data_IF_385252986000
#
_entry.id   IF_385252986000
#
_cell.length_a   1.000
_cell.length_b   1.000
_cell.length_c   1.000
_cell.angle_alpha   90.00
_cell.angle_beta   90.00
_cell.angle_gamma   90.00
#
_symmetry.space_group_name_H-M   'P 1'
#
loop_
_entity.id
_entity.type
_entity.pdbx_description
1 polymer ?
#
# COMPACT_ATOMS: atom_id res chain seq x y z
N UNK A 1 -5.23 37.23 -42.59
CA UNK A 1 -6.49 36.00 -41.93
C UNK A 1 -6.78 34.53 -43.05
N UNK A 2 -5.91 34.36 -44.06
CA UNK A 2 -6.10 33.32 -44.62
C UNK A 2 -5.25 32.61 -44.33
N UNK A 3 -4.35 32.76 -43.39
CA UNK A 3 -3.48 31.53 -42.98
C UNK A 3 -4.27 30.77 -41.76
N UNK A 4 -4.56 31.15 -41.07
CA UNK A 4 -5.53 30.67 -40.12
C UNK A 4 -6.80 29.77 -40.28
N UNK A 5 -7.66 29.67 -41.27
CA UNK A 5 -8.49 29.39 -42.00
C UNK A 5 -7.73 28.36 -42.95
N UNK A 6 -7.00 28.48 -43.41
CA UNK A 6 -6.15 27.71 -44.36
C UNK A 6 -5.75 26.62 -43.18
N UNK A 7 -4.95 26.80 -41.89
CA UNK A 7 -4.48 25.94 -41.13
C UNK A 7 -5.82 25.24 -40.69
N UNK A 8 -7.09 25.32 -40.03
CA UNK A 8 -7.86 24.69 -39.56
C UNK A 8 -8.82 23.82 -40.97
N UNK A 9 -8.44 24.24 -42.09
CA UNK A 9 -9.02 23.62 -43.25
C UNK A 9 -8.56 22.50 -43.03
N UNK A 10 -7.11 22.82 -42.79
CA UNK A 10 -6.06 21.39 -42.85
C UNK A 10 -6.04 20.62 -42.16
N UNK A 11 -6.19 21.02 -40.55
CA UNK A 11 -6.50 20.11 -39.43
C UNK A 11 -8.38 19.52 -39.75
N UNK A 12 -9.17 20.09 -39.97
CA UNK A 12 -10.64 19.28 -40.56
C UNK A 12 -10.57 18.15 -41.39
N UNK A 13 -9.32 18.52 -42.45
CA UNK A 13 -9.19 17.39 -43.75
C UNK A 13 -8.45 16.66 -42.61
N UNK A 14 -7.31 16.57 -42.08
CA UNK A 14 -6.98 15.50 -41.67
C UNK A 14 -7.62 14.63 -40.25
N UNK A 15 -8.55 15.45 -39.45
CA UNK A 15 -9.92 14.49 -38.99
C UNK A 15 -10.29 13.63 -39.39
N UNK A 16 -11.04 14.03 -41.03
CA UNK A 16 -11.87 13.41 -41.61
C UNK A 16 -11.07 12.50 -41.81
N UNK A 17 -10.13 12.57 -42.30
CA UNK A 17 -9.24 11.38 -42.88
C UNK A 17 -9.09 10.00 -41.75
N UNK A 18 -8.62 10.72 -40.59
CA UNK A 18 -8.67 10.28 -39.17
C UNK A 18 -9.81 9.11 -39.49
N UNK A 19 -11.04 9.59 -39.13
CA UNK A 19 -12.37 9.42 -39.14
C UNK A 19 -13.10 8.28 -40.21
N UNK A 20 -12.26 8.57 -41.48
CA UNK A 20 -12.30 7.45 -42.40
C UNK A 20 -11.40 6.25 -42.18
N UNK A 21 -10.70 6.17 -41.48
CA UNK A 21 -9.68 5.56 -41.32
C UNK A 21 -9.95 4.80 -39.89
N UNK A 22 -11.14 4.77 -39.22
CA UNK A 22 -11.36 4.93 -37.63
C UNK A 22 -10.59 3.21 -37.42
N UNK A 23 -10.73 2.54 -38.20
CA UNK A 23 -10.66 0.52 -37.67
C UNK A 23 -9.17 0.82 -37.56
N UNK A 24 -7.96 1.31 -38.31
CA UNK A 24 -6.82 1.11 -38.43
C UNK A 24 -6.28 2.42 -37.20
N UNK A 25 -6.73 3.16 -36.69
CA UNK A 25 -6.84 4.45 -35.28
C UNK A 25 -6.35 3.55 -34.31
N UNK A 26 -4.60 4.09 -33.79
CA UNK A 26 -4.82 3.19 -32.22
C UNK A 26 -5.14 3.64 -31.28
N UNK A 27 -4.63 5.51 -31.46
CA UNK A 27 -4.85 6.47 -30.63
C UNK A 27 -4.98 7.84 -30.61
N UNK A 28 -6.02 8.94 -30.65
CA UNK A 28 -6.01 9.83 -30.83
C UNK A 28 -6.27 10.77 -29.32
N UNK A 29 -5.44 11.95 -29.60
CA UNK A 29 -6.14 13.64 -28.64
C UNK A 29 -5.43 14.49 -29.26
N UNK A 30 -6.90 15.10 -28.64
CA UNK A 30 -7.14 17.01 -29.68
C UNK A 30 -7.28 17.52 -28.34
N UNK A 31 -7.30 18.40 -27.88
CA UNK A 31 -6.76 19.80 -26.80
C UNK A 31 -7.06 21.10 -27.95
N UNK A 32 -8.41 21.74 -27.43
CA UNK A 32 -8.26 23.31 -28.15
C UNK A 32 -8.90 23.82 -27.03
N UNK A 33 -8.78 25.29 -26.68
CA UNK A 33 -8.88 25.99 -26.07
C UNK A 33 -8.96 27.33 -26.53
N UNK A 34 -10.47 27.83 -26.34
CA UNK A 34 -10.66 29.22 -26.63
C UNK A 34 -10.26 30.20 -25.82
N UNK A 35 -10.14 31.52 -26.18
CA UNK A 35 -9.73 32.82 -25.76
C UNK A 35 -10.62 32.95 -24.23
N UNK A 36 -11.46 32.45 -24.05
CA UNK A 36 -12.49 32.77 -23.15
C UNK A 36 -12.33 31.78 -22.19
N UNK A 37 -11.49 30.50 -22.04
CA UNK A 37 -11.48 29.65 -21.18
C UNK A 37 -12.09 28.46 -21.41
N UNK A 38 -12.87 28.50 -22.22
CA UNK A 38 -13.65 27.10 -22.57
C UNK A 38 -12.52 26.04 -23.45
N UNK A 39 -12.70 24.98 -22.99
CA UNK A 39 -11.90 23.80 -23.29
C UNK A 39 -12.33 22.94 -24.30
N UNK A 40 -12.40 22.26 -25.57
CA UNK A 40 -12.79 20.88 -26.13
C UNK A 40 -11.69 19.65 -25.98
N UNK A 41 -11.95 19.19 -25.46
CA UNK A 41 -11.40 17.70 -25.15
C UNK A 41 -11.38 16.55 -25.71
N UNK A 42 -10.98 16.02 -26.76
CA UNK A 42 -11.11 14.15 -27.55
C UNK A 42 -10.10 13.64 -27.32
N UNK A 43 -10.41 12.22 -26.65
CA UNK A 43 -9.24 11.42 -26.26
C UNK A 43 -10.05 9.57 -26.59
N UNK A 44 -9.22 8.95 -28.54
CA UNK A 44 -9.53 8.07 -27.99
C UNK A 44 -8.32 7.02 -27.83
N UNK A 45 -8.90 5.40 -27.51
CA UNK A 45 -7.34 4.99 -27.54
C UNK A 45 -8.13 3.14 -27.53
N UNK A 46 -7.90 2.28 -29.04
CA UNK A 46 -8.70 1.79 -29.31
C UNK A 46 -8.46 -0.03 -28.00
N UNK A 47 -7.04 0.34 -27.43
CA UNK A 47 -7.19 -0.76 -26.14
C UNK A 47 -8.29 -0.32 -25.22
N UNK A 48 -7.99 1.16 -24.76
CA UNK A 48 -9.56 1.19 -24.10
C UNK A 48 -10.74 1.32 -24.14
N UNK A 49 -11.25 0.89 -25.74
CA UNK A 49 -12.50 1.10 -26.08
C UNK A 49 -13.03 -0.13 -26.34
N UNK A 50 -11.72 -1.06 -26.88
CA UNK A 50 -11.74 -2.69 -26.64
C UNK A 50 -12.04 -3.43 -25.47
N UNK A 51 -11.27 -2.88 -24.24
CA UNK A 51 -12.02 -3.24 -23.09
C UNK A 51 -13.26 -2.77 -22.80
N UNK A 52 -14.06 -1.26 -22.77
CA UNK A 52 -15.31 -0.74 -22.32
C UNK A 52 -15.84 -2.31 -22.96
N UNK A 53 -15.98 -2.35 -24.47
CA UNK A 53 -16.73 -3.12 -25.18
C UNK A 53 -17.22 -4.93 -24.92
N UNK A 54 -16.02 -5.42 -24.34
CA UNK A 54 -15.50 -6.87 -23.59
C UNK A 54 -15.67 -6.44 -22.54
N UNK A 55 -16.72 -6.52 -21.72
CA UNK A 55 -16.66 -6.38 -20.01
C UNK A 55 -16.40 -8.55 -19.45
N UNK A 56 -16.95 -9.07 -20.34
CA UNK A 56 -16.79 -10.49 -20.14
C UNK A 56 -15.40 -10.91 -19.68
N UNK A 57 -14.43 -10.54 -19.82
CA UNK A 57 -13.03 -10.76 -19.75
C UNK A 57 -12.15 -10.13 -18.52
N UNK A 58 -12.81 -9.10 -18.26
CA UNK A 58 -12.43 -7.93 -17.48
C UNK A 58 -12.07 -8.15 -16.02
N UNK A 59 -11.94 -9.16 -15.39
CA UNK A 59 -11.53 -9.06 -14.13
C UNK A 59 -9.92 -9.87 -14.18
N UNK A 60 -8.90 -8.75 -14.29
CA UNK A 60 -7.58 -9.33 -14.01
C UNK A 60 -7.17 -8.96 -13.09
N UNK A 61 -6.66 -10.03 -12.18
CA UNK A 61 -6.10 -9.92 -10.83
C UNK A 61 -4.19 -9.16 -11.04
N UNK A 62 -4.07 -8.44 -10.15
CA UNK A 62 -3.01 -8.17 -10.22
C UNK A 62 -2.11 -9.39 -9.95
N UNK A 63 -1.97 -9.93 -8.83
CA UNK A 63 -1.34 -10.93 -8.55
C UNK A 63 -2.09 -11.88 -7.25
N UNK A 64 -2.59 -13.39 -8.17
CA UNK A 64 -3.30 -14.70 -7.32
C UNK A 64 -2.87 -15.27 -6.06
N UNK A 65 -1.09 -14.96 -6.67
CA UNK A 65 -0.40 -15.80 -5.35
C UNK A 65 0.53 -14.73 -4.11
N UNK A 66 0.26 -13.23 -4.66
CA UNK A 66 0.43 -12.91 -3.21
C UNK A 66 -1.02 -12.50 -2.45
N UNK A 67 -2.30 -12.45 -3.34
CA UNK A 67 -2.85 -12.40 -2.10
C UNK A 67 -3.95 -13.79 -1.73
N UNK A 68 -2.98 -14.74 -2.01
CA UNK A 68 -3.36 -15.77 -1.39
C UNK A 68 -2.39 -15.78 0.33
N UNK A 69 -1.40 -15.48 -0.32
CA UNK A 69 -0.36 -15.23 0.89
C UNK A 69 -0.75 -14.02 2.09
N UNK A 70 -1.27 -13.36 1.57
CA UNK A 70 -2.24 -12.24 2.19
C UNK A 70 -3.12 -12.52 2.90
N UNK A 71 -4.10 -13.33 2.74
CA UNK A 71 -5.14 -13.84 3.04
C UNK A 71 -4.71 -15.48 4.17
N UNK A 72 -3.50 -15.48 4.04
CA UNK A 72 -2.77 -16.74 5.09
C UNK A 72 -2.31 -16.00 6.01
N UNK A 73 -1.51 -14.85 6.02
CA UNK A 73 -1.34 -13.85 7.00
C UNK A 73 -2.79 -13.16 8.02
N UNK A 74 -3.52 -12.59 7.25
CA UNK A 74 -4.75 -12.44 7.81
C UNK A 74 -5.54 -13.17 8.72
N UNK A 75 -5.34 -15.14 8.33
CA UNK A 75 -6.36 -15.85 9.07
C UNK A 75 -5.14 -16.23 10.46
N UNK A 76 -3.83 -16.20 10.00
CA UNK A 76 -2.63 -16.69 11.13
C UNK A 76 -2.98 -15.27 11.72
N UNK A 77 -2.91 -14.04 11.71
CA UNK A 77 -3.37 -12.86 12.45
C UNK A 77 -4.35 -13.64 14.09
N UNK A 78 -5.59 -13.35 13.27
CA UNK A 78 -6.90 -13.61 13.61
C UNK A 78 -6.53 -14.65 14.54
N UNK A 79 -5.79 -16.10 14.45
CA UNK A 79 -5.54 -16.97 14.93
C UNK A 79 -4.59 -16.84 16.47
N UNK A 80 -3.41 -15.68 16.36
CA UNK A 80 -2.37 -15.59 17.42
C UNK A 80 -3.14 -14.48 18.35
N UNK A 81 -3.69 -13.22 17.93
CA UNK A 81 -4.93 -12.49 18.31
C UNK A 81 -5.64 -13.06 19.33
N UNK A 82 -6.28 -14.26 19.10
CA UNK A 82 -7.48 -14.85 19.92
C UNK A 82 -6.82 -15.82 20.85
N UNK A 83 -5.32 -15.97 20.80
CA UNK A 83 -4.97 -17.07 21.23
C UNK A 83 -4.35 -16.47 22.60
N UNK A 84 -3.21 -14.79 22.15
CA UNK A 84 -3.29 -14.03 23.13
C UNK A 84 -3.81 -13.47 24.46
N UNK A 85 -4.74 -13.13 23.24
CA UNK A 85 -6.10 -12.44 24.74
C UNK A 85 -6.71 -13.55 25.61
N UNK A 86 -6.46 -15.35 25.16
CA UNK A 86 -7.06 -15.49 26.35
C UNK A 86 -6.14 -15.90 27.48
N UNK A 87 -4.82 -15.64 26.94
CA UNK A 87 -3.34 -15.75 27.69
C UNK A 87 -2.90 -15.08 28.49
N UNK A 88 -3.91 -13.32 28.25
CA UNK A 88 -3.15 -12.21 29.11
C UNK A 88 -4.13 -12.07 30.36
N UNK A 89 -3.38 -11.86 31.54
CA UNK A 89 -4.25 -11.64 32.76
C UNK A 89 -4.96 -10.45 32.46
N UNK A 90 -5.41 -10.37 33.79
CA UNK A 90 -6.49 -9.11 33.71
C UNK A 90 -6.03 -7.64 33.45
N UNK A 91 -5.60 -6.87 32.46
CA UNK A 91 -4.53 -5.79 32.78
C UNK A 91 -5.23 -4.95 31.12
N UNK A 92 -6.40 -4.11 31.45
CA UNK A 92 -6.96 -3.62 30.47
C UNK A 92 -6.00 -2.58 29.20
N UNK A 93 -5.02 -2.17 29.91
CA UNK A 93 -4.41 -1.77 28.45
C UNK A 93 -3.43 -2.23 27.65
N UNK A 94 -2.70 -2.92 28.28
CA UNK A 94 -1.97 -4.46 27.26
C UNK A 94 -3.06 -5.01 26.12
N UNK A 95 -4.16 -5.58 27.10
CA UNK A 95 -5.14 -6.24 26.00
C UNK A 95 -5.75 -5.54 25.24
N UNK A 96 -6.17 -4.45 25.40
CA UNK A 96 -5.95 -3.13 23.94
C UNK A 96 -5.48 -3.03 23.35
N UNK A 97 -4.09 -2.88 23.81
CA UNK A 97 -3.17 -2.32 22.70
C UNK A 97 -2.82 -3.33 21.83
N UNK A 98 -2.68 -5.09 22.25
CA UNK A 98 -2.74 -6.01 21.54
C UNK A 98 -4.30 -5.96 21.02
N UNK A 99 -5.00 -6.02 21.17
CA UNK A 99 -6.50 -5.83 20.03
C UNK A 99 -6.17 -5.06 19.08
N UNK A 100 -5.82 -3.72 19.37
CA UNK A 100 -5.41 -3.05 18.14
C UNK A 100 -4.55 -3.39 17.48
N UNK A 101 -3.56 -3.41 18.40
CA UNK A 101 -2.18 -4.05 17.06
C UNK A 101 -2.30 -5.10 15.83
N UNK A 102 -3.05 -6.14 16.24
CA UNK A 102 -3.14 -7.18 15.49
C UNK A 102 -4.57 -6.83 14.70
N UNK A 103 -5.30 -5.70 14.88
CA UNK A 103 -6.21 -5.27 14.15
C UNK A 103 -5.97 -5.05 12.92
N UNK A 104 -4.79 -3.95 13.60
CA UNK A 104 -4.10 -3.48 11.92
C UNK A 104 -3.56 -4.18 10.81
N UNK A 105 -2.50 -5.05 11.37
CA UNK A 105 -1.94 -6.50 10.78
C UNK A 105 -3.15 -6.70 9.93
N UNK A 106 -4.14 -6.85 11.04
CA UNK A 106 -5.42 -7.80 10.01
C UNK A 106 -5.46 -7.06 8.69
N UNK A 107 -6.16 -5.82 9.04
CA UNK A 107 -6.49 -4.79 8.15
C UNK A 107 -5.96 -4.63 6.96
N UNK A 108 -4.63 -4.57 7.48
CA UNK A 108 -3.36 -4.16 6.34
C UNK A 108 -3.10 -5.57 5.49
N UNK A 109 -3.07 -6.46 5.90
CA UNK A 109 -3.19 -8.05 4.70
C UNK A 109 -4.46 -7.70 4.45
N UNK A 110 -5.63 -8.17 5.35
CA UNK A 110 -7.00 -7.91 4.04
C UNK A 110 -7.29 -7.02 2.89
N UNK A 111 -6.38 -5.82 2.97
CA UNK A 111 -6.60 -4.79 2.22
C UNK A 111 -5.37 -4.61 1.52
N UNK A 112 -4.14 -5.48 1.79
CA UNK A 112 -3.16 -6.16 0.79
C UNK A 112 -3.74 -7.12 -0.55
N UNK A 113 -4.22 -7.86 0.22
CA UNK A 113 -4.92 -9.18 -0.84
C UNK A 113 -6.03 -8.46 -1.61
N UNK A 114 -7.10 -7.91 -1.31
CA UNK A 114 -8.14 -6.75 -2.35
C UNK A 114 -6.80 -6.34 -3.15
N UNK A 115 -5.89 -5.38 -3.13
CA UNK A 115 -4.89 -4.74 -3.54
C UNK A 115 -4.32 -5.83 -4.95
N UNK A 116 -4.41 -7.10 -4.55
CA UNK A 116 -4.04 -7.98 -5.29
C UNK A 116 -4.92 -8.51 -6.46
N UNK A 117 -5.81 -8.80 -6.05
CA UNK A 117 -7.43 -9.04 -6.50
C UNK A 117 -7.83 -7.92 -7.65
N UNK A 118 -7.60 -6.88 -7.24
CA UNK A 118 -8.16 -5.70 -8.28
C UNK A 118 -7.23 -5.54 -9.36
N UNK A 119 -7.40 -4.85 -10.26
CA UNK A 119 -6.45 -4.91 -11.52
C UNK A 119 -6.07 -2.97 -11.49
N UNK A 120 -4.78 -3.21 -11.91
CA UNK A 120 -4.08 -1.52 -11.43
C UNK A 120 -4.99 -0.50 -12.51
N UNK A 121 -5.94 -0.71 -13.50
CA UNK A 121 -6.78 0.21 -14.16
C UNK A 121 -7.67 0.71 -13.04
N UNK A 122 -8.73 -0.34 -12.02
CA UNK A 122 -9.36 0.47 -11.61
C UNK A 122 -9.22 1.11 -9.99
N UNK A 123 -9.90 1.87 -9.55
CA UNK A 123 -10.02 2.79 -8.54
C UNK A 123 -9.68 2.18 -7.27
N UNK A 124 -10.32 1.19 -7.03
CA UNK A 124 -10.20 0.28 -6.19
C UNK A 124 -8.87 0.17 -5.18
N UNK A 125 -7.90 -0.62 -6.56
CA UNK A 125 -6.59 -0.88 -6.85
C UNK A 125 -6.12 0.38 -5.99
N UNK A 126 -6.21 1.78 -6.16
CA UNK A 126 -5.35 2.42 -5.55
C UNK A 126 -5.93 2.64 -4.39
N UNK A 127 -7.13 2.81 -4.20
CA UNK A 127 -7.62 3.10 -2.34
C UNK A 127 -7.19 2.06 -1.71
N UNK A 128 -6.71 0.47 -2.16
CA UNK A 128 -6.77 -0.46 -1.43
C UNK A 128 -4.82 -0.06 -0.94
N UNK A 129 -4.11 0.19 -1.89
CA UNK A 129 -2.98 0.51 -1.53
C UNK A 129 -2.82 1.43 -0.71
N UNK A 130 -3.09 2.98 -0.28
CA UNK A 130 -3.10 3.72 0.77
C UNK A 130 -3.97 2.85 2.08
N UNK A 131 -4.73 2.09 1.73
CA UNK A 131 -5.49 1.82 3.32
C UNK A 131 -4.35 0.92 3.75
N UNK A 132 -4.16 0.13 3.04
CA UNK A 132 -2.85 -1.34 3.05
C UNK A 132 -2.02 -0.64 4.32
N UNK A 133 -1.28 0.31 3.22
CA UNK A 133 0.09 1.22 3.58
C UNK A 133 -0.10 1.56 5.42
N UNK A 134 -1.30 2.48 4.99
CA UNK A 134 -1.77 3.44 6.45
C UNK A 134 -1.57 2.26 7.41
N UNK A 135 -2.34 1.48 7.34
CA UNK A 135 -2.65 0.11 8.25
C UNK A 135 -1.21 -0.22 8.73
N UNK A 136 -0.51 -0.69 7.94
CA UNK A 136 1.11 -0.80 8.62
C UNK A 136 1.69 -0.36 9.35
N UNK A 137 1.78 1.52 8.22
CA UNK A 137 2.47 2.50 9.64
C UNK A 137 2.23 2.27 10.83
N UNK A 138 0.50 2.00 10.57
CA UNK A 138 -0.22 2.13 12.73
C UNK A 138 0.55 0.80 13.08
N UNK A 139 0.04 -0.54 12.86
CA UNK A 139 0.47 -1.87 13.12
C UNK A 139 1.89 -1.74 13.99
N UNK A 140 3.17 -1.23 13.12
CA UNK A 140 4.18 -1.14 13.23
C UNK A 140 4.54 -0.25 14.83
N UNK A 141 3.85 1.13 14.29
CA UNK A 141 4.48 2.05 15.61
C UNK A 141 3.52 1.37 16.73
N UNK A 142 2.04 0.62 16.73
CA UNK A 142 1.19 0.14 17.74
C UNK A 142 2.21 -1.04 18.63
N UNK A 143 2.79 -1.92 17.42
CA UNK A 143 3.81 -3.24 17.99
C UNK A 143 5.23 -2.50 18.97
N UNK A 144 5.86 -1.38 18.49
CA UNK A 144 6.83 -1.03 19.25
C UNK A 144 6.14 -0.04 20.84
N UNK A 145 5.26 -0.16 20.57
CA UNK A 145 4.43 0.79 22.04
C UNK A 145 4.34 -0.81 23.23
N UNK A 146 3.43 -1.43 22.23
CA UNK A 146 3.48 -2.98 22.88
C UNK A 146 4.39 -3.23 23.65
N UNK A 147 5.64 -3.52 22.99
CA UNK A 147 6.91 -3.98 23.30
C UNK A 147 7.32 -3.36 24.20
N UNK A 148 7.14 -1.75 24.12
CA UNK A 148 7.80 -1.25 25.23
C UNK A 148 7.15 -1.04 26.83
N UNK A 149 5.69 -1.14 26.32
CA UNK A 149 4.56 -1.23 27.26
C UNK A 149 5.30 -2.75 28.61
N UNK A 150 5.06 -3.48 27.79
CA UNK A 150 5.80 -5.22 28.67
C UNK A 150 7.29 -5.19 29.17
N UNK A 151 7.95 -4.84 28.65
CA UNK A 151 9.51 -4.65 28.64
C UNK A 151 9.88 -3.50 29.70
N UNK A 152 10.09 -2.51 29.32
CA UNK A 152 10.41 -0.92 30.33
C UNK A 152 9.06 0.02 30.00
N UNK A 153 8.66 0.23 30.36
CA UNK A 153 7.46 1.31 30.68
C UNK A 153 8.24 2.77 30.61
N UNK A 154 9.15 2.72 31.15
CA UNK A 154 9.96 3.77 31.41
C UNK A 154 9.95 4.70 30.38
N UNK A 155 10.37 3.42 28.89
CA UNK A 155 10.95 4.12 27.76
C UNK A 155 9.68 4.69 26.91
N UNK A 156 8.57 4.23 27.55
CA UNK A 156 7.23 4.56 26.80
C UNK A 156 7.04 5.84 26.19
N UNK A 157 7.44 6.91 26.85
CA UNK A 157 7.22 8.55 26.06
C UNK A 157 8.44 8.66 25.15
N UNK A 158 9.83 8.07 25.31
CA UNK A 158 10.54 7.92 24.21
C UNK A 158 9.96 7.07 23.09
N UNK A 159 10.04 5.72 23.45
CA UNK A 159 9.09 4.88 22.06
C UNK A 159 8.01 5.92 21.15
N UNK A 160 7.42 6.52 22.28
CA UNK A 160 5.60 7.19 21.45
C UNK A 160 6.09 7.99 20.68
N UNK A 161 7.34 9.27 21.25
CA UNK A 161 7.34 10.22 20.47
C UNK A 161 8.69 9.84 19.12
N UNK A 162 9.16 8.76 18.86
CA UNK A 162 9.81 8.07 17.49
C UNK A 162 8.91 7.59 16.65
N UNK A 163 8.17 6.99 17.51
CA UNK A 163 7.31 6.56 16.46
C UNK A 163 6.51 7.26 15.73
N UNK A 164 5.39 8.06 16.29
CA UNK A 164 4.82 9.35 16.08
C UNK A 164 5.43 10.54 14.96
N UNK A 165 7.03 10.67 15.45
CA UNK A 165 7.65 11.41 14.42
C UNK A 165 7.55 10.58 13.00
N UNK A 166 7.77 9.21 13.17
CA UNK A 166 8.27 8.67 11.51
C UNK A 166 6.81 8.19 11.02
N UNK A 167 5.84 8.34 12.10
CA UNK A 167 4.57 7.79 11.31
C UNK A 167 4.22 9.36 10.33
N UNK A 168 4.08 10.45 10.84
CA UNK A 168 4.21 11.88 10.78
C UNK A 168 4.69 11.74 9.23
N UNK A 169 6.29 11.65 9.19
CA UNK A 169 6.92 11.83 8.45
C UNK A 169 6.42 10.67 6.87
N UNK A 170 6.20 9.18 7.44
CA UNK A 170 5.75 8.29 6.40
C UNK A 170 4.39 8.89 5.84
N UNK A 171 3.80 9.47 6.86
CA UNK A 171 2.30 9.88 5.82
C UNK A 171 2.27 11.27 4.93
N UNK A 172 3.29 11.84 5.35
CA UNK A 172 3.44 13.49 5.03
C UNK A 172 3.71 12.61 3.70
N UNK A 173 4.73 11.99 3.10
CA UNK A 173 5.42 11.63 1.90
C UNK A 173 4.21 10.38 1.58
N UNK A 174 3.41 9.90 2.27
CA UNK A 174 2.56 9.17 1.42
C UNK A 174 1.30 9.82 0.82
N UNK A 175 1.01 11.09 0.97
CA UNK A 175 0.38 12.27 0.67
C UNK A 175 0.69 12.45 -0.18
N UNK A 176 2.00 12.20 -0.98
CA UNK A 176 2.79 13.34 -2.11
C UNK A 176 1.81 12.83 -3.32
N UNK A 177 1.48 11.33 -3.36
CA UNK A 177 1.05 10.71 -4.83
C UNK A 177 2.11 10.91 -5.90
N UNK A 178 3.53 11.11 -5.50
CA UNK A 178 4.35 10.74 -6.44
C UNK A 178 4.72 9.55 -6.34
N UNK A 179 5.67 8.44 -7.48
CA UNK A 179 6.34 7.44 -6.81
C UNK A 179 7.74 7.80 -6.39
N UNK A 180 8.36 8.93 -6.02
CA UNK A 180 9.15 9.40 -5.27
C UNK A 180 8.70 9.87 -3.92
N UNK A 181 7.41 9.73 -3.63
CA UNK A 181 6.97 10.11 -2.15
C UNK A 181 6.74 8.95 -1.64
N UNK A 182 6.28 7.83 -2.19
CA UNK A 182 6.12 6.42 -2.05
C UNK A 182 7.24 5.87 -1.70
N UNK A 183 8.09 5.93 -2.27
CA UNK A 183 9.26 5.31 -2.01
C UNK A 183 9.92 5.64 -0.86
N UNK A 184 9.81 7.30 -0.71
CA UNK A 184 10.06 8.03 0.76
C UNK A 184 9.37 7.07 1.88
N UNK A 185 8.08 7.06 1.96
CA UNK A 185 7.33 6.51 2.50
C UNK A 185 7.90 5.55 3.19
N UNK A 186 8.21 4.45 2.25
CA UNK A 186 8.28 3.01 2.74
C UNK A 186 9.62 2.81 3.08
N UNK A 187 10.32 3.68 2.51
CA UNK A 187 11.56 3.84 3.20
C UNK A 187 11.79 3.99 4.91
N UNK A 188 10.94 5.06 4.99
CA UNK A 188 10.67 5.68 6.63
C UNK A 188 10.20 4.74 7.48
N UNK A 189 8.89 4.34 6.94
CA UNK A 189 8.25 2.86 7.13
C UNK A 189 9.11 1.42 7.63
N UNK A 190 10.01 1.49 6.69
CA UNK A 190 11.15 0.37 7.42
C UNK A 190 12.20 0.92 8.37
N UNK A 191 11.83 1.96 8.65
CA UNK A 191 12.98 2.27 9.52
C UNK A 191 11.99 2.12 11.35
N UNK A 192 11.03 2.21 11.23
CA UNK A 192 9.81 2.43 12.38
C UNK A 192 9.92 0.93 13.13
N UNK A 193 10.29 -0.38 12.79
CA UNK A 193 10.34 -1.35 13.53
C UNK A 193 11.83 -1.46 14.40
N UNK A 194 12.90 -0.25 14.00
CA UNK A 194 13.76 -0.17 15.00
C UNK A 194 14.08 0.26 15.76
N UNK A 195 12.51 0.99 16.07
CA UNK A 195 12.15 1.81 17.60
C UNK A 195 12.08 0.97 18.64
N UNK A 196 11.83 -0.33 17.97
CA UNK A 196 12.02 -0.94 19.36
C UNK A 196 13.28 -1.44 20.34
N UNK A 197 14.23 -1.34 19.35
CA UNK A 197 15.45 -1.84 19.49
C UNK A 197 16.36 -0.47 20.87
N UNK A 198 15.43 0.62 21.23
CA UNK A 198 15.62 1.29 22.39
C UNK A 198 15.30 0.52 23.30
N UNK A 199 14.58 -0.57 23.49
CA UNK A 199 14.12 -0.89 24.95
C UNK A 199 14.27 -2.37 24.82
N UNK A 200 14.76 -3.20 23.81
CA UNK A 200 15.67 -4.42 23.70
C UNK A 200 16.43 -4.74 22.40
N UNK A 201 17.37 -5.03 22.74
CA UNK A 201 18.53 -5.25 21.84
C UNK A 201 19.25 -6.67 21.67
N UNK A 202 18.20 -7.75 21.91
CA UNK A 202 18.24 -9.24 21.85
C UNK A 202 18.18 -9.44 20.25
N UNK A 203 18.90 -10.27 20.35
CA UNK A 203 18.45 -11.12 18.67
C UNK A 203 17.63 -11.33 18.04
N UNK A 204 16.42 -11.57 18.91
CA UNK A 204 15.37 -12.01 18.89
C UNK A 204 14.51 -10.83 18.16
N UNK A 205 14.85 -9.34 18.70
CA UNK A 205 14.27 -8.38 19.22
C UNK A 205 14.54 -7.73 17.00
N UNK A 206 16.21 -7.78 17.52
CA UNK A 206 17.08 -7.17 16.07
C UNK A 206 16.59 -8.39 14.92
N UNK A 207 15.93 -9.27 15.23
CA UNK A 207 15.30 -10.54 13.84
C UNK A 207 13.99 -10.35 13.38
N UNK A 208 13.23 -10.01 14.69
CA UNK A 208 12.11 -9.35 14.16
C UNK A 208 11.57 -7.82 13.62
N UNK A 209 12.47 -6.91 13.96
CA UNK A 209 12.99 -5.48 13.12
C UNK A 209 13.40 -6.23 12.40
N UNK A 210 13.85 -6.51 11.67
CA UNK A 210 14.88 -6.80 10.43
C UNK A 210 13.18 -7.72 9.40
N UNK A 211 12.56 -8.38 10.27
CA UNK A 211 11.39 -9.03 9.10
C UNK A 211 10.64 -8.29 9.16
N UNK A 212 10.03 -7.15 9.68
CA UNK A 212 9.03 -6.03 9.33
C UNK A 212 9.27 -5.13 8.48
N UNK A 213 10.99 -4.70 8.55
CA UNK A 213 11.26 -3.58 7.53
C UNK A 213 11.16 -4.31 6.63
N UNK A 214 12.02 -5.50 5.99
CA UNK A 214 11.88 -6.25 4.91
C UNK A 214 10.30 -6.21 3.97
N UNK A 215 9.69 -6.31 5.18
CA UNK A 215 8.14 -6.16 4.25
C UNK A 215 7.77 -4.31 3.90
N UNK A 216 8.69 -3.83 4.18
CA UNK A 216 8.33 -2.28 3.16
C UNK A 216 9.98 -2.32 1.93
N UNK A 217 10.83 -2.44 2.43
CA UNK A 217 12.13 -2.64 1.55
C UNK A 217 12.16 -3.41 0.23
N UNK A 218 11.86 -4.76 0.74
CA UNK A 218 10.85 -5.90 -0.83
C UNK A 218 10.38 -4.93 -1.77
N UNK A 219 9.11 -4.00 -0.93
CA UNK A 219 8.29 -3.43 -1.97
C UNK A 219 9.37 -2.32 -2.73
N UNK A 220 10.43 -1.53 -2.23
CA UNK A 220 11.23 -0.77 -3.00
C UNK A 220 12.18 -1.41 -3.84
N UNK A 221 13.20 -2.97 -3.47
CA UNK A 221 13.60 -3.14 -4.62
C UNK A 221 13.21 -4.35 -5.76
N UNK A 222 11.94 -4.77 -5.27
CA UNK A 222 11.44 -5.24 -6.79
C UNK A 222 10.90 -4.56 -7.76
N UNK A 223 10.90 -4.87 -8.95
CA UNK A 223 10.36 -4.19 -9.91
C UNK A 223 9.10 -4.42 -9.99
N UNK A 224 8.59 -3.02 -10.31
CA UNK A 224 6.87 -3.12 -10.41
C UNK A 224 6.08 -4.52 -11.50
N UNK A 225 6.80 -4.98 -12.50
CA UNK A 225 6.53 -5.98 -13.32
C UNK A 225 6.39 -7.30 -12.31
N UNK A 226 7.04 -7.44 -11.45
CA UNK A 226 7.47 -8.62 -10.26
C UNK A 226 6.26 -9.23 -10.01
N UNK A 227 5.80 -10.78 -11.05
CA UNK A 227 4.42 -11.37 -10.67
C UNK A 227 4.18 -11.61 -8.81
N UNK A 228 5.34 -12.15 -8.53
CA UNK A 228 6.01 -12.23 -6.82
C UNK A 228 6.36 -11.49 -6.60
N UNK A 229 5.51 -11.10 -5.31
CA UNK A 229 5.99 -9.69 -4.39
C UNK A 229 5.95 -10.47 -2.71
N UNK A 230 6.58 -11.68 -2.59
CA UNK A 230 6.82 -12.16 -1.42
C UNK A 230 6.98 -10.80 -0.13
N UNK A 231 7.02 -9.46 -0.07
CA UNK A 231 6.74 -9.06 0.84
C UNK A 231 6.35 -9.35 2.15
N UNK A 232 4.68 -9.24 2.17
CA UNK A 232 4.25 -10.17 3.02
C UNK A 232 4.12 -11.25 3.87
N UNK A 233 5.32 -12.41 3.18
CA UNK A 233 5.64 -13.27 3.74
C UNK A 233 6.69 -12.52 4.46
N UNK A 234 7.64 -11.64 4.85
CA UNK A 234 8.62 -11.33 5.32
C UNK A 234 7.55 -10.71 6.57
N UNK A 235 6.20 -9.97 6.67
CA UNK A 235 5.67 -9.49 7.20
C UNK A 235 4.64 -10.69 8.49
N UNK A 236 4.61 -11.73 7.77
CA UNK A 236 3.69 -12.80 8.42
C UNK A 236 4.82 -13.27 9.48
N UNK A 237 6.53 -13.41 8.89
CA UNK A 237 7.04 -14.21 9.69
C UNK A 237 7.99 -13.39 10.95
N UNK A 238 7.32 -11.97 10.89
CA UNK A 238 7.84 -11.13 12.02
C UNK A 238 6.47 -10.65 12.69
N UNK A 239 4.80 -11.17 12.16
CA UNK A 239 3.98 -10.96 13.23
C UNK A 239 3.88 -12.23 13.81
N UNK A 240 4.58 -13.68 13.77
CA UNK A 240 4.79 -15.17 14.30
C UNK A 240 5.70 -14.47 15.18
N UNK A 241 7.14 -14.32 14.91
CA UNK A 241 7.81 -13.91 16.27
C UNK A 241 7.80 -12.86 16.58
N UNK A 242 7.25 -11.86 16.69
CA UNK A 242 6.54 -11.07 17.38
C UNK A 242 5.19 -11.53 18.37
N UNK A 243 4.65 -12.24 17.95
CA UNK A 243 3.21 -13.01 18.83
C UNK A 243 4.51 -14.04 19.85
N UNK A 244 5.30 -15.07 19.26
CA UNK A 244 5.84 -16.01 19.97
C UNK A 244 6.88 -14.70 21.11
N UNK A 245 7.62 -13.92 20.71
CA UNK A 245 8.10 -13.49 22.31
C UNK A 245 6.94 -12.80 23.13
N UNK A 246 5.73 -12.38 22.40
CA UNK A 246 4.85 -11.68 23.55
C UNK A 246 4.04 -13.28 24.20
N UNK A 247 3.67 -14.21 23.75
CA UNK A 247 3.65 -14.86 24.52
C UNK A 247 4.53 -15.78 26.09
N UNK A 248 5.81 -15.68 25.57
CA UNK A 248 7.24 -15.71 26.32
C UNK A 248 7.14 -14.79 27.35
N UNK A 249 6.46 -13.27 27.50
CA UNK A 249 6.05 -12.51 28.30
C UNK A 249 5.28 -12.62 29.11
N UNK A 250 3.97 -12.99 29.13
CA UNK A 250 2.58 -13.21 29.41
C UNK A 250 2.31 -14.28 30.18
#
# INVERSE_FOLDING_TARGET
MDDVQKIFSDFKNRVDEIATHAEHVHSVSFKAELKNGTSFNFSFNAEKFAKAKNPEGAFKSYSIFNGIVDIIASLSSIAMIAYLILQMPDGQGVRVLTFLTYSLFIISFICSALFHFFSTEQKAHVIFSYIKESAKIFALALANLLWAHILEPSSLVMVRSLSLLLIALAFLFLSGRTQLSLQVSLAITALLPFVSLVVDTSMDSILRSILFSLWSIATLVFKPESRMKTNSAFALMGVISFSTALTALL
#
